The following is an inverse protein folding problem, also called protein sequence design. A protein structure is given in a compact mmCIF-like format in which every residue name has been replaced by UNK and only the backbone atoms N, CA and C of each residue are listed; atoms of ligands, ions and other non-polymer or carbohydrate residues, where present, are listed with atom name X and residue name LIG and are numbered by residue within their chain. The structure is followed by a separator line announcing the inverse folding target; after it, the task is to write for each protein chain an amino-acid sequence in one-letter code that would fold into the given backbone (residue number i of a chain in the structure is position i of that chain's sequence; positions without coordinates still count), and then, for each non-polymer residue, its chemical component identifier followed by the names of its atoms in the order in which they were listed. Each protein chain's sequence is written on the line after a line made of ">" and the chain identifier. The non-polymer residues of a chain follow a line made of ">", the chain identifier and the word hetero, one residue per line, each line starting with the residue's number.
data_IF_101374273886
#
_entry.id   IF_101374273886
#
_cell.length_a   1.000
_cell.length_b   1.000
_cell.length_c   1.000
_cell.angle_alpha   90.00
_cell.angle_beta   90.00
_cell.angle_gamma   90.00
#
_symmetry.space_group_name_H-M   'P 1'
#
loop_
_entity.id
_entity.type
_entity.pdbx_description
1 polymer ?
#
# COMPACT_ATOMS: atom_id res chain seq x y z
N UNK A 1 -16.69 -10.36 -7.78
CA UNK A 1 -16.35 -9.62 -6.46
C UNK A 1 -14.75 -9.62 -6.66
N UNK A 2 -14.72 -7.56 -5.95
CA UNK A 2 -13.03 -7.47 -6.37
C UNK A 2 -12.60 -7.73 -5.06
N UNK A 3 -11.40 -8.01 -4.89
CA UNK A 3 -10.24 -8.44 -3.93
C UNK A 3 -10.38 -7.21 -2.88
N UNK A 4 -10.51 -5.92 -3.28
CA UNK A 4 -11.06 -5.34 -2.17
C UNK A 4 -12.40 -5.18 -1.14
N UNK A 5 -13.16 -5.91 -1.44
CA UNK A 5 -14.37 -6.36 -1.11
C UNK A 5 -14.33 -7.35 -0.23
N UNK A 6 -13.29 -8.06 -0.16
CA UNK A 6 -13.10 -9.08 0.93
C UNK A 6 -12.18 -8.31 1.96
N UNK A 7 -11.60 -7.67 2.31
CA UNK A 7 -11.01 -7.11 3.46
C UNK A 7 -9.63 -7.29 3.09
N UNK A 8 -8.85 -8.06 1.69
CA UNK A 8 -7.91 -8.45 1.62
C UNK A 8 -6.76 -6.96 1.91
N UNK A 9 -6.90 -6.24 2.21
CA UNK A 9 -5.77 -4.99 1.58
C UNK A 9 -7.05 -3.41 2.02
N UNK A 10 -5.86 -2.46 2.99
CA UNK A 10 -6.13 -1.74 3.25
C UNK A 10 -5.12 -0.46 3.15
N UNK A 11 -5.34 0.87 3.03
CA UNK A 11 -4.50 1.71 3.26
C UNK A 11 -5.05 3.15 4.41
N UNK A 12 -4.89 3.82 5.21
CA UNK A 12 -5.32 4.40 5.92
C UNK A 12 -4.53 5.38 6.52
N UNK A 13 -5.02 6.55 6.36
CA UNK A 13 -3.59 7.75 7.21
C UNK A 13 -3.89 7.78 8.44
N UNK A 14 -3.14 7.82 9.05
CA UNK A 14 -2.72 8.37 10.85
C UNK A 14 -2.06 9.72 11.17
N UNK A 15 -2.37 10.03 12.03
CA UNK A 15 -1.00 10.79 12.48
C UNK A 15 -0.26 9.93 14.19
N UNK A 16 0.94 10.11 13.74
CA UNK A 16 1.83 9.21 15.27
C UNK A 16 1.66 10.32 15.94
N UNK A 17 2.27 9.24 17.64
CA UNK A 17 2.41 9.85 18.59
C UNK A 17 3.13 11.44 18.63
N UNK A 18 4.05 11.54 17.80
CA UNK A 18 4.46 12.60 17.60
C UNK A 18 3.96 14.21 16.55
N UNK A 19 2.20 13.19 16.31
CA UNK A 19 1.70 14.29 15.13
C UNK A 19 2.23 14.36 13.96
N UNK A 20 3.08 13.44 13.14
CA UNK A 20 3.42 12.98 12.07
C UNK A 20 2.77 12.40 11.10
N UNK A 21 1.89 12.71 10.04
CA UNK A 21 1.14 11.93 9.35
C UNK A 21 1.76 11.22 8.71
N UNK A 22 1.16 9.89 8.61
CA UNK A 22 1.91 8.64 8.06
C UNK A 22 0.44 7.87 7.45
N UNK A 23 0.29 7.05 6.82
CA UNK A 23 -0.30 5.65 6.38
C UNK A 23 0.28 4.45 7.04
N UNK A 24 -0.71 3.69 7.13
CA UNK A 24 -1.16 2.46 7.23
C UNK A 24 -1.24 1.48 6.41
N UNK A 25 -0.49 0.61 5.62
CA UNK A 25 -0.67 -0.51 4.39
C UNK A 25 -1.07 -1.28 5.44
N UNK A 26 -1.90 -1.82 5.14
CA UNK A 26 -2.87 -3.79 5.60
C UNK A 26 -2.97 -4.75 4.32
N UNK A 27 -2.39 -5.73 4.62
CA UNK A 27 -2.53 -6.90 3.37
C UNK A 27 -2.74 -8.19 4.31
N UNK A 28 -4.17 -8.51 3.58
CA UNK A 28 -4.27 -10.08 4.49
C UNK A 28 -3.99 -11.17 3.35
N UNK A 29 -3.15 -11.66 3.77
CA UNK A 29 -2.46 -12.86 2.79
C UNK A 29 -3.03 -14.47 3.46
N UNK A 30 -2.53 -15.57 2.65
CA UNK A 30 -3.11 -16.65 3.68
C UNK A 30 -1.96 -17.32 4.68
N UNK A 31 -1.11 -16.43 4.90
CA UNK A 31 0.21 -16.54 6.09
C UNK A 31 -0.79 -15.45 7.39
N UNK A 32 -1.50 -14.72 7.07
CA UNK A 32 -1.74 -13.66 8.00
C UNK A 32 -2.07 -12.23 7.58
N UNK A 33 -2.35 -11.12 8.63
CA UNK A 33 -2.06 -9.88 8.32
C UNK A 33 -0.83 -9.32 8.63
N UNK A 34 -0.65 -8.46 7.34
CA UNK A 34 0.73 -8.01 7.75
C UNK A 34 0.76 -6.33 7.66
N UNK A 35 0.97 -5.74 8.35
CA UNK A 35 0.73 -4.20 8.59
C UNK A 35 2.32 -3.43 8.21
N UNK A 36 2.48 -2.33 7.63
CA UNK A 36 3.52 -1.40 7.76
C UNK A 36 2.70 0.19 7.30
N UNK A 37 3.88 0.33 8.37
CA UNK A 37 3.90 2.04 8.31
C UNK A 37 4.42 2.83 7.56
N UNK A 38 3.69 3.78 6.82
CA UNK A 38 4.73 4.25 6.11
C UNK A 38 5.01 5.86 6.15
N UNK A 39 6.12 6.86 6.33
CA UNK A 39 6.09 7.64 6.34
C UNK A 39 5.44 8.35 4.36
N UNK A 40 5.36 9.80 4.65
CA UNK A 40 4.88 10.45 3.05
C UNK A 40 5.78 9.77 1.97
N UNK A 41 7.09 10.04 2.23
CA UNK A 41 7.98 9.28 1.50
C UNK A 41 8.17 8.17 1.00
N UNK A 42 7.63 7.07 1.70
CA UNK A 42 7.87 5.77 1.97
C UNK A 42 6.59 5.76 0.49
N UNK A 43 5.74 6.46 0.96
CA UNK A 43 4.01 5.92 -0.33
C UNK A 43 4.52 6.87 -1.57
N UNK A 44 5.19 8.07 -1.62
CA UNK A 44 5.66 8.48 -2.75
C UNK A 44 6.58 7.53 -3.27
N UNK A 45 7.02 6.53 -2.77
CA UNK A 45 8.35 5.53 -3.24
C UNK A 45 7.10 4.27 -3.62
N UNK A 46 6.51 3.87 -2.93
CA UNK A 46 5.54 2.92 -3.31
C UNK A 46 4.90 3.10 -4.86
N UNK A 47 4.61 4.59 -4.39
CA UNK A 47 3.57 4.92 -6.08
C UNK A 47 4.21 5.11 -7.37
N UNK A 48 5.97 5.10 -7.33
CA UNK A 48 6.86 5.22 -8.44
C UNK A 48 6.78 3.92 -8.78
N UNK A 49 7.15 2.72 -7.83
CA UNK A 49 7.80 1.30 -8.24
C UNK A 49 6.19 0.92 -9.05
N UNK A 50 4.94 1.00 -8.36
CA UNK A 50 3.88 0.88 -8.95
C UNK A 50 3.69 1.16 -10.02
N UNK A 51 3.80 2.63 -10.60
CA UNK A 51 3.53 2.70 -11.87
C UNK A 51 5.20 2.64 -12.63
N UNK A 52 5.92 2.13 -12.18
CA UNK A 52 7.19 1.42 -13.16
C UNK A 52 6.68 -0.12 -13.32
N UNK A 53 6.25 -0.61 -12.99
CA UNK A 53 5.54 -2.08 -12.74
C UNK A 53 4.08 -2.24 -13.54
N UNK A 54 3.61 -1.10 -13.71
CA UNK A 54 2.64 -1.08 -14.51
C UNK A 54 3.15 -1.06 -16.24
N UNK A 55 3.92 -0.03 -16.02
CA UNK A 55 4.15 0.14 -17.29
C UNK A 55 5.24 -1.16 -18.37
N UNK A 56 5.72 -2.06 -17.27
CA UNK A 56 6.72 -2.55 -17.60
C UNK A 56 5.81 -3.93 -18.43
N UNK A 57 4.79 -4.49 -17.52
CA UNK A 57 3.16 -5.42 -17.46
C UNK A 57 2.64 -5.13 -18.73
N UNK A 58 2.24 -3.46 -18.87
CA UNK A 58 1.34 -3.09 -20.41
C UNK A 58 2.85 -2.75 -21.78
N UNK A 59 4.11 -2.36 -21.41
CA UNK A 59 5.09 -3.12 -22.77
C UNK A 59 5.33 -4.27 -23.03
N UNK A 60 4.96 -5.42 -22.28
CA UNK A 60 5.39 -7.07 -22.48
C UNK A 60 3.75 -7.20 -23.15
N UNK A 61 2.82 -6.55 -23.67
CA UNK A 61 1.88 -6.83 -24.09
C UNK A 61 1.75 -6.56 -25.95
#
# INVERSE_FOLDING_TARGET
>A
MSWMDDGGFSLDTFNSTDGRPMARMSFRTSTGQHDFNLTKTEVQRVRRECNRILKEMEADK
#
